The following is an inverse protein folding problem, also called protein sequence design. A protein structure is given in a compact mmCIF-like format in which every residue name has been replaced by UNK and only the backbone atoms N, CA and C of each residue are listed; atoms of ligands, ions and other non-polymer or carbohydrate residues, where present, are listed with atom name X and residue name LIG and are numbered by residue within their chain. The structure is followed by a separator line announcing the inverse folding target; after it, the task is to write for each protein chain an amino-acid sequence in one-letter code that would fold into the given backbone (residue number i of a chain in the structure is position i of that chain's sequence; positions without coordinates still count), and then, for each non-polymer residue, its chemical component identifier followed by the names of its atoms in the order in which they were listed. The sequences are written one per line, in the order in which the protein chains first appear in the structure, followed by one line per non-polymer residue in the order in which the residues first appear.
data_IF_347608106387
#
_entry.id   IF_347608106387
#
_cell.length_a   1.000
_cell.length_b   1.000
_cell.length_c   1.000
_cell.angle_alpha   90.00
_cell.angle_beta   90.00
_cell.angle_gamma   90.00
#
_symmetry.space_group_name_H-M   'P 1'
#
loop_
_entity.id
_entity.type
_entity.pdbx_description
1 polymer ?
#
# COMPACT_ATOMS: atom_id res chain seq x y z
N UNK A 1 6.46 -1.96 12.80
CA UNK A 1 7.60 -2.98 12.39
C UNK A 1 8.73 -2.28 11.40
N UNK A 2 9.75 -2.69 11.69
CA UNK A 2 11.15 -2.56 10.79
C UNK A 2 11.14 -3.11 9.84
N UNK A 3 12.16 -3.29 8.94
CA UNK A 3 12.47 -3.58 7.59
C UNK A 3 12.69 -5.24 7.86
N UNK A 4 13.52 -6.04 9.01
CA UNK A 4 13.63 -7.39 8.53
C UNK A 4 12.68 -8.24 9.12
N UNK A 5 11.90 -7.42 9.88
CA UNK A 5 10.58 -7.79 10.74
C UNK A 5 9.49 -8.03 9.13
N UNK A 6 9.22 -6.75 8.53
CA UNK A 6 7.92 -7.04 7.74
C UNK A 6 8.85 -8.11 6.68
N UNK A 7 9.98 -8.30 6.44
CA UNK A 7 10.25 -8.87 5.18
C UNK A 7 10.73 -10.65 6.23
N UNK A 8 10.48 -10.71 7.10
CA UNK A 8 10.17 -12.33 7.27
C UNK A 8 8.53 -12.34 8.09
N UNK A 9 7.84 -11.11 8.11
CA UNK A 9 6.38 -11.63 8.02
C UNK A 9 5.71 -11.94 6.61
N UNK A 10 6.22 -10.87 5.72
CA UNK A 10 5.06 -10.95 4.47
C UNK A 10 5.82 -12.57 4.12
N UNK A 11 6.74 -13.02 4.66
CA UNK A 11 7.17 -14.09 3.79
C UNK A 11 6.04 -15.40 4.60
N UNK A 12 5.59 -15.49 5.66
CA UNK A 12 4.47 -16.31 6.16
C UNK A 12 3.37 -16.02 5.35
N UNK A 13 3.30 -14.93 4.46
CA UNK A 13 1.99 -14.83 3.69
C UNK A 13 2.45 -14.98 2.40
N UNK A 14 3.45 -16.05 1.98
CA UNK A 14 4.03 -16.38 0.98
C UNK A 14 3.87 -15.23 0.02
N UNK A 15 4.01 -14.13 0.63
CA UNK A 15 4.57 -12.84 -0.04
C UNK A 15 6.31 -12.48 -0.03
N UNK A 16 6.91 -12.94 -0.83
CA UNK A 16 8.42 -12.31 -0.65
C UNK A 16 9.02 -10.75 -1.27
N UNK A 17 9.64 -10.11 -0.19
CA UNK A 17 9.70 -8.76 -0.37
C UNK A 17 11.29 -8.78 -0.81
N UNK A 18 11.99 -8.10 -1.93
CA UNK A 18 13.14 -7.87 -1.87
C UNK A 18 13.61 -6.49 -2.04
N UNK A 19 14.64 -6.23 -2.16
CA UNK A 19 15.34 -4.55 -1.65
C UNK A 19 14.31 -3.74 -2.84
N UNK A 20 14.14 -4.23 -3.85
CA UNK A 20 13.22 -3.53 -4.89
C UNK A 20 11.90 -3.10 -4.41
N UNK A 21 11.21 -3.68 -4.31
CA UNK A 21 9.83 -4.19 -2.97
C UNK A 21 9.98 -3.22 -2.58
N UNK A 22 10.59 -3.39 -1.34
CA UNK A 22 10.77 -2.91 0.04
C UNK A 22 11.42 -1.47 -0.45
N UNK A 23 12.02 -1.22 -1.54
CA UNK A 23 12.69 0.50 -1.76
C UNK A 23 11.15 0.90 -2.36
N UNK A 24 10.25 0.53 -3.20
CA UNK A 24 8.71 0.71 -3.95
C UNK A 24 7.64 1.13 -2.04
N UNK A 25 7.90 0.19 -0.99
CA UNK A 25 7.47 0.75 -0.10
C UNK A 25 7.75 1.98 0.74
N UNK A 26 8.97 2.00 0.94
CA UNK A 26 9.79 3.09 1.60
C UNK A 26 9.54 4.53 1.02
N UNK A 27 9.66 4.23 -0.48
CA UNK A 27 8.90 5.99 -1.45
C UNK A 27 7.47 6.07 -1.44
N UNK A 28 6.64 4.49 -1.02
CA UNK A 28 5.21 5.20 -1.07
C UNK A 28 4.95 5.89 0.53
N UNK A 29 6.09 5.40 1.67
CA UNK A 29 5.85 5.92 2.86
C UNK A 29 6.18 7.42 3.13
N UNK A 30 7.28 7.27 2.16
CA UNK A 30 7.77 8.99 2.30
C UNK A 30 6.93 9.93 1.89
N UNK A 31 6.37 9.56 0.42
CA UNK A 31 5.34 10.66 0.02
C UNK A 31 4.60 10.20 0.51
N UNK A 32 3.61 9.63 1.47
CA UNK A 32 2.39 9.57 2.42
C UNK A 32 2.72 10.73 3.76
N UNK A 33 4.02 10.64 4.43
CA UNK A 33 4.12 11.31 5.52
C UNK A 33 4.43 13.03 4.65
N UNK A 34 5.32 13.57 3.70
CA UNK A 34 5.09 14.30 2.75
C UNK A 34 3.91 15.01 2.95
N UNK A 35 2.78 14.08 2.53
CA UNK A 35 1.13 14.71 2.17
C UNK A 35 1.11 14.83 3.04
N UNK A 36 0.98 14.08 4.48
CA UNK A 36 0.28 13.99 5.57
C UNK A 36 0.07 15.52 6.40
N UNK A 37 1.85 15.85 6.38
CA UNK A 37 1.78 17.00 6.92
C UNK A 37 1.13 18.40 6.00
N UNK A 38 0.54 18.14 5.26
CA UNK A 38 -0.31 19.51 4.01
C UNK A 38 -1.69 19.24 4.84
N UNK A 39 -2.36 17.50 4.65
CA UNK A 39 -3.24 17.66 4.54
C UNK A 39 -4.10 16.29 5.55
N UNK A 40 -3.57 16.05 6.34
CA UNK A 40 -4.00 15.02 7.42
C UNK A 40 -4.76 13.95 6.94
N UNK A 41 -3.73 13.48 6.30
CA UNK A 41 -4.41 11.71 5.37
C UNK A 41 -4.69 10.61 6.20
N UNK A 42 -3.76 10.72 7.52
CA UNK A 42 -4.11 9.13 8.44
C UNK A 42 -3.82 10.09 9.65
N UNK A 43 -3.86 9.28 10.41
CA UNK A 43 -3.46 9.71 11.75
C UNK A 43 -2.16 8.87 12.33
N UNK A 44 -1.30 7.91 11.85
CA UNK A 44 -0.51 6.79 11.77
C UNK A 44 0.12 7.50 10.38
N UNK A 45 1.78 7.71 10.86
CA UNK A 45 2.54 8.30 10.44
C UNK A 45 4.04 7.80 10.92
N UNK A 46 4.09 6.82 12.06
CA UNK A 46 5.47 6.71 12.53
C UNK A 46 5.62 4.98 11.72
N UNK A 47 6.94 5.08 11.13
CA UNK A 47 7.26 4.37 10.28
C UNK A 47 6.89 2.86 10.75
N UNK A 48 7.64 2.43 11.91
CA UNK A 48 7.25 1.37 12.05
C UNK A 48 5.51 0.77 12.17
N UNK A 49 4.92 1.75 12.46
CA UNK A 49 3.44 1.79 13.17
C UNK A 49 2.43 1.28 11.08
N UNK A 50 3.00 2.50 10.10
CA UNK A 50 2.44 2.28 8.93
C UNK A 50 3.02 0.99 8.19
N UNK A 51 4.35 0.53 8.22
CA UNK A 51 4.54 -1.50 8.07
C UNK A 51 3.77 -2.04 8.67
N UNK A 52 3.37 -1.60 9.58
CA UNK A 52 2.66 -2.84 10.23
C UNK A 52 1.22 -2.64 10.31
N UNK A 53 0.29 -1.82 10.58
CA UNK A 53 -1.42 -1.44 10.57
C UNK A 53 -1.87 -1.37 9.15
N UNK A 54 -0.83 -0.52 8.32
CA UNK A 54 -1.10 -0.43 6.77
C UNK A 54 -0.63 -0.91 5.70
N UNK A 55 0.77 -1.43 5.75
CA UNK A 55 1.19 -2.12 4.67
C UNK A 55 1.14 -3.66 4.96
N UNK A 56 1.56 -4.23 5.79
CA UNK A 56 1.45 -5.46 6.61
C UNK A 56 0.18 -5.85 6.64
N UNK A 57 -1.12 -5.49 7.41
CA UNK A 57 -2.13 -5.62 7.44
C UNK A 57 -2.81 -5.39 6.30
N UNK A 58 -2.61 -4.40 5.25
CA UNK A 58 -3.13 -4.31 3.60
C UNK A 58 -2.82 -5.95 3.54
N UNK A 59 -1.37 -6.60 3.24
CA UNK A 59 -1.29 -7.97 2.78
C UNK A 59 -1.75 -8.71 3.51
N UNK A 60 -2.79 -8.94 4.86
CA UNK A 60 -2.89 -9.81 4.86
C UNK A 60 -4.27 -10.33 4.60
N UNK A 61 -5.06 -9.43 3.83
CA UNK A 61 -6.18 -9.61 2.58
C UNK A 61 -6.04 -10.56 1.68
N UNK A 62 -4.86 -10.67 1.08
CA UNK A 62 -4.45 -11.99 0.03
C UNK A 62 -4.88 -12.85 0.85
N UNK A 63 -4.75 -13.83 1.81
CA UNK A 63 -5.88 -14.99 2.05
C UNK A 63 -7.36 -14.81 2.02
N UNK A 64 -7.84 -13.57 1.60
CA UNK A 64 -9.40 -13.76 1.17
C UNK A 64 -10.39 -13.90 -0.33
N UNK A 65 -8.87 -13.84 -0.80
CA UNK A 65 -9.18 -13.56 -2.41
C UNK A 65 -7.87 -14.73 -3.49
N UNK A 66 -8.25 -14.65 -4.81
CA UNK A 66 -7.61 -15.42 -5.43
C UNK A 66 -6.71 -14.81 -6.44
N UNK A 67 -5.10 -14.31 -6.09
CA UNK A 67 -4.50 -13.44 -6.73
C UNK A 67 -3.42 -14.10 -7.98
N UNK A 68 -4.07 -15.47 -7.72
CA UNK A 68 -2.87 -16.16 -8.88
C UNK A 68 -3.50 -15.86 -10.29
N UNK A 69 -4.94 -15.66 -10.75
CA UNK A 69 -5.26 -15.48 -12.12
C UNK A 69 -4.93 -13.54 -11.89
N UNK A 70 -5.49 -13.37 -13.20
CA UNK A 70 -5.71 -12.10 -13.48
C UNK A 70 -7.02 -11.26 -13.20
N UNK A 71 -6.82 -10.21 -11.73
CA UNK A 71 -8.00 -10.28 -11.25
C UNK A 71 -8.67 -8.63 -11.27
N UNK A 72 -9.53 -8.23 -11.01
CA UNK A 72 -9.76 -6.48 -11.29
C UNK A 72 -10.08 -6.44 -9.30
N UNK A 73 -9.84 -5.50 -8.76
CA UNK A 73 -9.96 -4.99 -7.55
C UNK A 73 -10.52 -3.84 -7.74
N UNK A 74 -11.37 -3.62 -6.57
CA UNK A 74 -11.76 -2.04 -6.05
C UNK A 74 -11.78 -1.99 -5.10
N UNK A 75 -11.65 -0.83 -5.09
CA UNK A 75 -10.95 -0.09 -3.44
C UNK A 75 -11.70 0.70 -3.00
N UNK A 76 -12.95 0.72 -2.35
CA UNK A 76 -14.22 1.58 -2.09
C UNK A 76 -13.70 2.20 -0.95
N UNK A 77 -13.41 3.66 -0.94
CA UNK A 77 -12.91 4.47 0.32
C UNK A 77 -11.60 4.30 0.50
N UNK A 78 -10.68 4.04 -0.41
CA UNK A 78 -9.04 4.00 0.11
C UNK A 78 -8.18 4.52 0.66
N UNK A 79 -8.74 5.98 0.79
CA UNK A 79 -7.96 6.96 1.91
C UNK A 79 -7.15 7.20 1.31
N UNK A 80 -5.93 6.85 1.73
CA UNK A 80 -4.27 7.17 1.71
C UNK A 80 -4.52 6.31 0.98
N UNK A 81 -4.95 5.15 0.02
CA UNK A 81 -4.63 4.24 -0.58
C UNK A 81 -4.07 2.57 -0.22
N UNK A 82 -5.12 2.60 0.93
CA UNK A 82 -5.20 1.12 1.88
C UNK A 82 -6.52 0.72 1.85
N UNK A 83 -6.32 -1.10 1.03
CA UNK A 83 -5.10 -1.69 1.18
C UNK A 83 -5.02 -1.43 -0.81
N UNK A 84 -5.76 -0.93 -1.64
CA UNK A 84 -5.40 -0.98 -3.02
C UNK A 84 -3.85 -0.73 -3.77
N UNK A 85 -3.69 -0.14 -3.16
CA UNK A 85 -1.78 0.75 -3.54
C UNK A 85 -0.99 -0.39 -2.82
N UNK A 86 -1.12 -0.66 -2.00
CA UNK A 86 0.17 -1.55 -1.59
C UNK A 86 -0.73 -3.29 -2.43
N UNK A 87 -1.00 -3.71 -2.16
CA UNK A 87 -1.66 -4.67 -3.56
C UNK A 87 -1.41 -4.85 -4.88
N UNK A 88 -1.54 -3.00 -5.69
CA UNK A 88 -0.81 -3.05 -6.61
C UNK A 88 0.81 -2.82 -6.29
N UNK A 89 1.44 -2.44 -5.34
CA UNK A 89 2.83 -2.60 -5.76
C UNK A 89 3.34 -4.50 -5.51
N UNK A 90 2.26 -4.98 -5.28
CA UNK A 90 3.12 -6.96 -4.60
C UNK A 90 2.50 -7.54 -6.26
N UNK A 91 1.33 -7.45 -6.71
CA UNK A 91 1.07 -8.00 -7.30
C UNK A 91 0.24 -7.18 -8.65
N UNK A 92 1.06 -7.37 -9.75
CA UNK A 92 1.21 -6.56 -11.05
C UNK A 92 0.36 -7.28 -12.22
N UNK A 93 -0.36 -8.36 -12.05
CA UNK A 93 -1.69 -9.21 -12.38
C UNK A 93 -2.55 -8.83 -11.60
N UNK A 94 -2.62 -8.19 -10.77
CA UNK A 94 -3.92 -7.40 -10.66
C UNK A 94 -4.89 -6.01 -10.49
N UNK A 95 -5.31 -5.53 -11.32
CA UNK A 95 -5.79 -4.17 -11.74
C UNK A 95 -6.20 -3.52 -10.68
N UNK A 96 -5.76 -2.57 -10.19
CA UNK A 96 -6.97 -2.18 -9.23
C UNK A 96 -7.15 -0.96 -9.04
N UNK A 97 -8.41 -0.81 -8.80
CA UNK A 97 -9.32 0.49 -9.51
C UNK A 97 -9.35 1.22 -8.02
N UNK A 98 -9.05 2.47 -7.34
CA UNK A 98 -9.26 3.15 -5.82
C UNK A 98 -10.09 4.37 -6.47
N UNK A 99 -11.39 3.98 -5.57
CA UNK A 99 -11.91 5.15 -5.36
C UNK A 99 -11.99 5.63 -3.96
N UNK A 100 -12.33 6.86 -4.23
CA UNK A 100 -12.08 8.01 -2.93
C UNK A 100 -12.73 9.46 -3.21
N UNK A 101 -13.86 10.20 -2.49
CA UNK A 101 -14.80 10.87 -2.23
C UNK A 101 -13.77 12.19 -2.11
N UNK A 102 -13.15 12.06 -1.38
CA UNK A 102 -12.52 13.14 -0.68
C UNK A 102 -10.94 13.49 -1.55
N UNK A 103 -11.43 15.06 -2.58
CA UNK A 103 -10.36 15.58 -3.82
C UNK A 103 -8.81 15.54 -2.92
N UNK A 104 -9.00 15.71 -1.71
CA UNK A 104 -7.42 15.64 -1.51
C UNK A 104 -6.35 14.68 -1.11
N UNK A 105 -6.99 13.63 -1.22
CA UNK A 105 -6.84 12.52 -1.35
C UNK A 105 -6.46 11.81 -2.60
N UNK A 106 -8.00 12.14 -3.59
CA UNK A 106 -7.09 11.54 -4.72
C UNK A 106 -6.21 12.31 -5.46
N UNK A 107 -5.88 13.96 -5.09
CA UNK A 107 -4.86 14.14 -5.74
C UNK A 107 -3.81 13.51 -5.03
N UNK A 108 -3.44 13.19 -3.73
CA UNK A 108 -2.55 12.13 -3.23
C UNK A 108 -2.50 10.74 -3.82
N UNK A 109 -3.18 10.15 -4.19
CA UNK A 109 -3.10 8.63 -4.69
C UNK A 109 -2.86 9.05 -6.24
N UNK A 110 -3.08 10.32 -7.16
CA UNK A 110 -2.92 10.68 -8.40
C UNK A 110 -1.06 10.70 -8.43
N UNK A 111 -0.60 11.00 -7.05
CA UNK A 111 0.82 11.44 -7.34
C UNK A 111 1.44 9.85 -6.56
N UNK A 112 0.97 8.61 -6.03
CA UNK A 112 1.29 7.49 -5.89
C UNK A 112 1.13 6.74 -7.03
N UNK A 113 0.49 7.18 -7.98
CA UNK A 113 -0.01 6.07 -9.16
C UNK A 113 1.15 6.67 -10.37
N UNK A 114 1.51 7.79 -9.98
CA UNK A 114 2.85 8.45 -11.00
C UNK A 114 4.44 7.96 -10.58
N UNK A 115 4.81 7.11 -9.19
CA UNK A 115 5.69 6.30 -8.79
C UNK A 115 6.26 4.93 -9.30
N UNK A 116 4.70 4.48 -9.80
CA UNK A 116 4.49 3.09 -10.47
C UNK A 116 3.76 2.98 -11.48
N UNK A 117 3.55 4.19 -12.48
CA UNK A 117 3.62 3.73 -13.71
C UNK A 117 4.65 4.51 -14.60
#
# INVERSE_FOLDING_TARGET
MNKDEFILYTKQLNINIDEETYAKFNIYYELLVKWNDMFNLTNIIKKEEVFLRHFYDSLCLIKSFDYNNPTKLCDFGTGAGFPGVVIAIIFSNINVTLLESNKKKCLFLEEVKKLYH
#
